data_IF_627554515331
#
_entry.id   IF_627554515331
#
_cell.length_a   1.000
_cell.length_b   1.000
_cell.length_c   1.000
_cell.angle_alpha   90.00
_cell.angle_beta   90.00
_cell.angle_gamma   90.00
#
_symmetry.space_group_name_H-M   'P 1'
#
loop_
_entity.id
_entity.type
_entity.pdbx_description
1 polymer ?
#
# COMPACT_ATOMS: atom_id res chain seq x y z
N UNK A 1 -8.11 -18.31 21.83
CA UNK A 1 -8.13 -17.34 19.99
C UNK A 1 -9.56 -16.02 20.02
N UNK A 2 -8.76 -14.80 19.96
CA UNK A 2 -9.45 -14.01 19.96
C UNK A 2 -9.42 -13.55 18.02
N UNK A 3 -10.37 -13.02 17.53
CA UNK A 3 -10.45 -12.83 16.26
C UNK A 3 -10.26 -11.29 16.24
N UNK A 4 -9.38 -10.77 15.80
CA UNK A 4 -9.55 -9.37 15.34
C UNK A 4 -9.75 -8.47 14.01
N UNK A 5 -10.30 -9.12 13.08
CA UNK A 5 -10.55 -8.73 11.73
C UNK A 5 -9.42 -8.93 11.04
N UNK A 6 -8.68 -9.59 11.54
CA UNK A 6 -7.63 -9.54 10.86
C UNK A 6 -6.42 -10.97 11.39
N UNK A 7 -6.74 -10.89 11.86
CA UNK A 7 -5.92 -12.37 12.67
C UNK A 7 -6.44 -12.98 14.00
N UNK A 8 -5.48 -14.17 14.28
CA UNK A 8 -6.18 -14.88 15.18
C UNK A 8 -4.79 -14.76 16.54
N UNK A 9 -5.40 -14.19 17.37
CA UNK A 9 -4.57 -14.15 18.75
C UNK A 9 -4.62 -15.26 19.81
N UNK A 10 -3.60 -15.21 20.52
CA UNK A 10 -3.60 -16.61 21.10
C UNK A 10 -4.31 -16.59 22.33
N UNK A 11 -4.70 -17.37 23.64
CA UNK A 11 -5.37 -17.50 24.46
C UNK A 11 -4.59 -17.45 25.76
N UNK A 12 -3.05 -18.06 25.52
CA UNK A 12 -2.37 -18.06 26.56
C UNK A 12 -1.50 -16.86 27.50
N UNK A 13 -1.78 -15.78 26.65
CA UNK A 13 -1.03 -14.36 27.30
C UNK A 13 -1.57 -14.48 28.58
N UNK A 14 -0.76 -13.36 29.35
CA UNK A 14 -1.06 -13.38 30.93
C UNK A 14 -1.40 -12.15 31.05
N UNK A 15 -2.26 -11.83 31.91
CA UNK A 15 -2.71 -10.29 32.31
C UNK A 15 -1.44 -9.66 32.35
N UNK A 16 -1.58 -7.91 31.83
CA UNK A 16 -0.04 -7.38 31.78
C UNK A 16 1.20 -7.79 30.95
N UNK A 17 0.75 -8.45 30.03
CA UNK A 17 1.81 -9.28 29.32
C UNK A 17 1.56 -8.45 27.35
N UNK A 18 2.56 -8.21 26.93
CA UNK A 18 2.52 -8.04 25.73
C UNK A 18 2.43 -9.75 24.97
N UNK A 19 2.01 -9.34 23.59
CA UNK A 19 2.07 -10.44 22.87
C UNK A 19 2.50 -10.04 21.53
N UNK A 20 3.72 -10.56 20.84
CA UNK A 20 3.94 -10.48 19.09
C UNK A 20 3.74 -11.20 18.72
N UNK A 21 2.83 -10.98 17.39
CA UNK A 21 2.97 -12.60 16.08
C UNK A 21 3.25 -11.63 14.81
N UNK A 22 3.76 -12.28 14.41
CA UNK A 22 4.32 -12.30 12.56
C UNK A 22 3.51 -11.57 11.56
N UNK A 23 3.70 -10.23 11.17
CA UNK A 23 2.54 -10.03 9.96
C UNK A 23 1.87 -10.61 9.35
N UNK A 24 1.06 -10.81 8.76
CA UNK A 24 0.02 -11.95 8.13
C UNK A 24 0.85 -11.55 5.62
N UNK A 25 1.02 -12.99 6.21
CA UNK A 25 1.53 -12.69 4.73
C UNK A 25 0.32 -12.86 3.38
N UNK A 26 -0.91 -12.93 3.83
CA UNK A 26 -1.81 -12.49 2.61
C UNK A 26 -2.38 -11.27 2.50
N UNK A 27 -1.58 -10.29 3.62
CA UNK A 27 -1.95 -9.10 3.48
C UNK A 27 -1.04 -8.58 2.16
N UNK A 28 -1.39 -7.67 1.17
CA UNK A 28 -0.57 -7.08 0.30
C UNK A 28 0.21 -5.73 1.16
N UNK A 29 1.25 -5.76 0.85
CA UNK A 29 2.16 -4.19 1.60
C UNK A 29 2.24 -4.45 2.81
N UNK A 30 2.29 -5.59 3.51
CA UNK A 30 2.66 -5.84 4.39
C UNK A 30 3.81 -7.00 5.06
N UNK A 31 5.22 -6.60 5.95
CA UNK A 31 6.20 -6.69 5.90
C UNK A 31 6.45 -7.65 6.83
N UNK A 32 6.28 -9.04 6.16
CA UNK A 32 6.34 -10.76 7.13
C UNK A 32 7.68 -11.13 8.20
N UNK A 33 8.62 -10.21 7.78
CA UNK A 33 9.43 -9.88 8.66
C UNK A 33 9.31 -9.13 10.29
N UNK A 34 8.46 -8.17 9.66
CA UNK A 34 7.73 -7.32 11.10
C UNK A 34 6.88 -8.40 12.00
N UNK A 35 6.03 -7.29 13.16
CA UNK A 35 5.84 -8.48 13.69
C UNK A 35 4.33 -7.06 14.16
N UNK A 36 2.83 -7.81 14.86
CA UNK A 36 2.37 -7.18 14.94
C UNK A 36 2.41 -7.26 16.60
N UNK A 37 1.72 -6.30 17.71
CA UNK A 37 1.91 -6.45 18.86
C UNK A 37 0.68 -6.23 19.49
N UNK A 38 0.29 -6.76 20.15
CA UNK A 38 -1.06 -6.75 21.02
C UNK A 38 -1.13 -6.66 22.63
N UNK A 39 -1.51 -5.52 23.39
CA UNK A 39 -1.34 -5.68 25.20
C UNK A 39 -2.68 -6.50 25.62
N UNK A 40 -2.33 -7.46 26.78
CA UNK A 40 -3.58 -7.91 27.58
C UNK A 40 -3.33 -6.90 28.82
N UNK A 41 -4.65 -6.28 29.12
CA UNK A 41 -4.63 -5.22 30.10
C UNK A 41 -4.49 -6.30 31.55
N UNK A 42 -4.37 -5.67 32.78
CA UNK A 42 -4.04 -6.61 33.89
C UNK A 42 -5.79 -7.05 34.52
N UNK A 43 -6.79 -6.35 33.67
CA UNK A 43 -8.62 -7.38 33.86
C UNK A 43 -8.15 -8.36 32.99
N UNK A 44 -7.66 -9.01 32.32
CA UNK A 44 -7.66 -10.34 31.31
C UNK A 44 -8.47 -10.10 29.76
N UNK A 45 -8.23 -8.41 29.82
CA UNK A 45 -9.56 -8.10 28.82
C UNK A 45 -8.02 -7.74 27.92
N UNK A 46 -8.21 -7.69 26.04
CA UNK A 46 -6.98 -7.19 25.65
C UNK A 46 -7.49 -5.52 25.52
N UNK A 47 -6.57 -4.50 25.28
CA UNK A 47 -6.35 -3.18 25.09
C UNK A 47 -7.13 -2.74 23.83
N UNK A 48 -8.20 -1.60 24.26
CA UNK A 48 -9.03 -1.04 23.22
C UNK A 48 -8.19 -0.12 22.61
N UNK A 49 -8.89 0.85 21.50
CA UNK A 49 -8.14 2.26 21.16
C UNK A 49 -8.86 3.06 22.00
N UNK A 50 -8.52 3.72 22.10
CA UNK A 50 -8.77 5.24 22.67
C UNK A 50 -9.75 5.91 22.61
N UNK A 51 -9.64 6.32 21.39
CA UNK A 51 -10.67 7.01 20.66
C UNK A 51 -11.79 6.91 19.88
N UNK A 52 -12.09 5.22 20.01
CA UNK A 52 -13.09 4.52 19.27
C UNK A 52 -14.35 4.75 19.98
N UNK A 53 -15.36 5.18 19.58
CA UNK A 53 -16.99 4.57 20.67
C UNK A 53 -17.32 2.82 20.17
N UNK A 54 -16.19 2.52 19.96
CA UNK A 54 -16.45 1.16 19.39
C UNK A 54 -15.58 0.20 20.28
N UNK A 55 -16.11 -0.51 21.23
CA UNK A 55 -15.85 -1.59 22.06
C UNK A 55 -15.08 -2.74 21.75
N UNK A 56 -14.56 -2.35 20.36
CA UNK A 56 -13.46 -3.47 19.75
C UNK A 56 -11.99 -3.41 20.23
N UNK A 57 -11.38 -4.24 20.50
CA UNK A 57 -10.02 -4.71 20.90
C UNK A 57 -8.96 -4.02 19.78
N UNK A 58 -7.90 -3.35 20.32
CA UNK A 58 -7.11 -2.76 19.49
C UNK A 58 -5.78 -3.73 19.31
N UNK A 59 -5.19 -3.41 17.82
CA UNK A 59 -3.77 -4.10 17.67
C UNK A 59 -2.73 -3.08 16.80
N UNK A 60 -1.31 -3.12 17.88
CA UNK A 60 -0.30 -2.21 16.83
C UNK A 60 0.07 -2.74 15.39
N UNK A 61 -0.14 -2.62 14.58
CA UNK A 61 0.18 -2.70 12.89
C UNK A 61 1.11 -1.98 12.47
N UNK A 62 1.47 -0.74 13.18
CA UNK A 62 2.31 0.15 13.07
C UNK A 62 3.63 -0.35 12.30
N UNK A 63 4.72 -1.26 12.51
CA UNK A 63 5.58 -2.09 12.17
C UNK A 63 5.23 -2.95 10.84
N UNK A 64 3.98 -3.31 10.40
CA UNK A 64 3.82 -4.53 9.91
C UNK A 64 3.48 -3.24 7.98
N UNK A 65 3.14 -2.09 8.54
CA UNK A 65 2.83 -1.70 6.94
C UNK A 65 4.36 -1.46 6.41
N UNK A 66 4.69 -2.06 5.26
CA UNK A 66 5.62 -1.72 4.23
C UNK A 66 4.92 -0.26 4.08
N UNK A 67 6.73 0.20 4.65
CA UNK A 67 7.04 1.90 3.42
C UNK A 67 6.20 1.67 2.12
N UNK A 68 5.07 2.35 2.02
CA UNK A 68 4.84 2.17 0.67
C UNK A 68 5.53 2.81 -0.52
N UNK A 69 7.00 1.87 -1.04
CA UNK A 69 7.39 2.59 -1.99
C UNK A 69 6.59 2.53 -3.11
N UNK A 70 5.77 3.20 -3.69
CA UNK A 70 4.61 3.38 -4.36
C UNK A 70 5.53 3.20 -6.19
N UNK A 71 6.93 3.04 -6.09
CA UNK A 71 7.92 2.44 -7.49
C UNK A 71 7.71 1.60 -7.96
N UNK A 72 7.11 0.01 -7.13
CA UNK A 72 8.09 -1.14 -7.81
C UNK A 72 7.24 -1.65 -8.69
N UNK A 73 5.81 -1.33 -8.68
CA UNK A 73 4.76 -2.02 -9.48
C UNK A 73 4.31 -1.92 -10.67
N UNK A 74 4.25 -0.33 -11.17
CA UNK A 74 3.56 0.28 -12.30
C UNK A 74 4.57 0.85 -13.06
N UNK A 75 6.05 0.49 -13.29
CA UNK A 75 7.24 1.36 -13.95
C UNK A 75 6.61 1.20 -15.21
N UNK A 76 6.29 0.05 -15.62
CA UNK A 76 6.71 -0.84 -17.74
C UNK A 76 5.23 -0.09 -18.00
N UNK A 77 4.09 0.10 -17.37
CA UNK A 77 3.19 0.56 -18.18
C UNK A 77 2.87 2.32 -18.60
N UNK A 78 3.55 2.78 -17.37
CA UNK A 78 3.94 4.16 -17.91
C UNK A 78 4.77 3.95 -18.56
N UNK A 79 6.02 3.64 -18.64
CA UNK A 79 7.40 3.78 -19.88
C UNK A 79 7.04 3.73 -21.27
N UNK A 80 5.79 2.22 -21.68
CA UNK A 80 5.61 2.18 -22.95
C UNK A 80 4.73 3.20 -23.31
N UNK A 81 3.18 3.56 -22.28
CA UNK A 81 2.76 4.72 -23.02
C UNK A 81 3.47 6.02 -22.94
N UNK A 82 4.93 6.17 -22.45
CA UNK A 82 5.48 7.83 -22.39
C UNK A 82 6.19 7.78 -23.65
N UNK A 83 6.46 6.78 -24.09
CA UNK A 83 7.61 6.37 -25.56
C UNK A 83 6.77 6.62 -26.58
N UNK A 84 5.53 5.75 -26.50
CA UNK A 84 4.34 5.87 -27.71
C UNK A 84 4.12 7.22 -28.00
N UNK A 85 3.12 8.16 -26.42
CA UNK A 85 3.46 9.18 -27.38
C UNK A 85 3.76 10.08 -27.80
N UNK A 86 5.26 9.88 -27.22
CA UNK A 86 6.47 10.75 -27.23
C UNK A 86 6.95 10.67 -28.99
N UNK A 87 6.56 9.46 -29.70
CA UNK A 87 6.82 8.86 -31.19
C UNK A 87 5.50 9.56 -32.14
N UNK A 88 4.54 9.27 -31.39
CA UNK A 88 3.42 9.83 -32.28
C UNK A 88 3.20 11.40 -32.49
N UNK A 89 3.70 11.80 -31.23
CA UNK A 89 3.70 13.67 -31.30
C UNK A 89 4.40 14.07 -32.66
N UNK A 90 5.97 13.21 -32.55
CA UNK A 90 7.27 13.36 -33.16
C UNK A 90 6.77 13.50 -34.91
N UNK A 91 6.05 12.13 -35.20
CA UNK A 91 5.61 12.02 -36.44
C UNK A 91 4.38 13.00 -36.82
N UNK A 92 3.71 13.27 -36.16
CA UNK A 92 2.73 14.31 -36.47
C UNK A 92 3.03 16.35 -36.03
N UNK A 93 4.19 16.16 -36.01
CA UNK A 93 4.91 17.55 -36.17
C UNK A 93 5.26 17.38 -37.31
N UNK A 94 6.38 16.28 -37.44
CA UNK A 94 6.85 16.08 -38.71
C UNK A 94 5.65 16.01 -39.89
N UNK A 95 4.87 15.98 -40.11
CA UNK A 95 3.57 15.54 -40.88
C UNK A 95 3.05 17.24 -41.06
N UNK A 96 3.05 17.65 -40.22
CA UNK A 96 2.37 19.08 -40.13
C UNK A 96 3.58 20.18 -40.44
N UNK A 97 4.45 20.03 -39.95
CA UNK A 97 5.57 20.98 -40.76
C UNK A 97 5.53 20.88 -42.19
N UNK A 98 5.77 19.60 -42.42
CA UNK A 98 5.76 19.56 -44.44
C UNK A 98 4.02 19.96 -45.24
N UNK A 99 3.22 19.72 -44.31
CA UNK A 99 1.88 20.29 -44.72
C UNK A 99 1.86 21.95 -45.02
N UNK A 100 2.19 22.56 -43.78
CA UNK A 100 2.44 24.06 -43.85
C UNK A 100 3.36 24.27 -44.57
N UNK A 101 4.49 24.05 -45.04
CA UNK A 101 5.58 24.50 -45.97
C UNK A 101 5.05 24.10 -47.10
N UNK A 102 4.30 23.11 -47.75
CA UNK A 102 3.84 22.96 -48.81
C UNK A 102 2.62 23.97 -49.28
N UNK A 103 1.65 23.96 -48.22
CA UNK A 103 0.76 25.29 -48.16
C UNK A 103 1.52 26.48 -49.15
N UNK A 104 2.01 26.93 -47.78
CA UNK A 104 3.21 28.25 -48.16
C UNK A 104 4.14 28.46 -49.49
N UNK A 105 4.33 27.40 -50.17
CA UNK A 105 5.14 27.46 -51.02
C UNK A 105 4.12 27.56 -52.52
N UNK A 106 2.72 27.06 -52.13
CA UNK A 106 1.44 26.80 -53.29
C UNK A 106 0.82 28.03 -53.43
N UNK A 107 0.85 29.15 -52.95
CA UNK A 107 -0.06 30.28 -52.10
C UNK A 107 1.13 31.25 -52.55
#
# INVERSE_FOLDING_TARGET
>A
PVWDNLMCWPHYVRAGENVTQPCPSYIQGFNRLEKALRFCKEDGTWQTHPSDKINSSWTDFRHCMKESDHTEHMPIVIQISTIGYSLSLGTLIVATTIMVLFRQVIL
#
